data_IF_961986727033
#
_entry.id   IF_961986727033
#
_cell.length_a   1.000
_cell.length_b   1.000
_cell.length_c   1.000
_cell.angle_alpha   90.00
_cell.angle_beta   90.00
_cell.angle_gamma   90.00
#
_symmetry.space_group_name_H-M   'P 1'
#
loop_
_entity.id
_entity.type
_entity.pdbx_description
1 polymer ?
#
# COMPACT_ATOMS: atom_id res chain seq x y z
N UNK A 1 -6.00 -8.52 22.85
CA UNK A 1 -6.71 -7.67 21.89
C UNK A 1 -6.58 -6.49 22.33
N UNK A 2 -6.12 -5.81 21.06
CA UNK A 2 -6.00 -4.00 21.22
C UNK A 2 -4.55 -4.04 21.13
N UNK A 3 -3.94 -3.51 20.07
CA UNK A 3 -2.68 -2.40 19.76
C UNK A 3 -1.39 -2.72 19.78
N UNK A 4 -0.75 -3.34 19.23
CA UNK A 4 0.72 -3.20 19.07
C UNK A 4 1.24 -2.20 18.01
N UNK A 5 0.96 -0.83 18.22
CA UNK A 5 1.09 0.14 17.83
C UNK A 5 2.84 0.33 17.86
N UNK A 6 3.16 0.42 17.05
CA UNK A 6 4.83 1.30 16.67
C UNK A 6 5.86 0.68 17.20
N UNK A 7 6.75 -0.23 17.03
CA UNK A 7 8.04 -0.15 17.19
C UNK A 7 8.56 -0.87 15.93
N UNK A 8 9.01 0.11 15.08
CA UNK A 8 10.14 0.08 13.93
C UNK A 8 10.81 1.22 13.18
N UNK A 9 10.95 2.14 14.69
CA UNK A 9 12.12 3.62 14.41
C UNK A 9 13.45 2.69 14.21
N UNK A 10 13.82 3.22 13.05
CA UNK A 10 15.07 3.97 12.80
C UNK A 10 15.97 3.27 13.02
N UNK A 11 16.76 2.38 12.39
CA UNK A 11 18.15 2.69 11.42
C UNK A 11 18.18 1.60 10.19
N UNK A 12 18.78 2.90 9.18
CA UNK A 12 19.38 2.12 7.97
C UNK A 12 19.99 1.23 7.51
N UNK A 13 19.01 0.92 6.23
CA UNK A 13 19.31 0.48 4.96
C UNK A 13 18.22 0.41 4.06
N UNK A 14 18.00 1.88 3.79
CA UNK A 14 17.50 1.09 1.88
C UNK A 14 18.24 2.33 0.62
N UNK A 15 19.39 2.50 1.23
CA UNK A 15 20.83 2.91 0.29
C UNK A 15 21.44 1.53 -0.37
N UNK A 16 20.59 0.74 -0.89
CA UNK A 16 20.82 -0.13 -1.99
C UNK A 16 20.35 0.11 -3.20
N UNK A 17 20.39 0.72 -4.47
CA UNK A 17 20.16 0.92 -5.64
C UNK A 17 20.53 -0.36 -6.34
N UNK A 18 19.45 -1.16 -6.38
CA UNK A 18 19.26 -1.93 -7.70
C UNK A 18 17.44 -2.61 -8.38
N UNK A 19 17.80 -1.84 -9.64
CA UNK A 19 16.77 -2.12 -10.52
C UNK A 19 15.29 -2.30 -9.58
N UNK A 20 14.19 -1.61 -9.54
CA UNK A 20 12.87 -1.82 -8.97
C UNK A 20 12.58 -2.14 -10.71
N UNK A 21 12.43 -3.49 -10.98
CA UNK A 21 11.35 -3.37 -11.90
C UNK A 21 10.11 -2.80 -11.83
N UNK A 22 9.45 -2.26 -12.80
CA UNK A 22 8.29 -1.65 -13.07
C UNK A 22 7.49 -2.31 -12.22
N UNK A 23 6.83 -1.50 -11.13
CA UNK A 23 5.84 -2.23 -10.47
C UNK A 23 4.58 -1.65 -10.73
N UNK A 24 3.60 -2.73 -11.18
CA UNK A 24 2.47 -3.19 -12.32
C UNK A 24 1.74 -2.54 -10.63
N UNK A 25 1.24 -1.11 -10.42
CA UNK A 25 0.51 -0.63 -9.16
C UNK A 25 -0.64 -1.15 -9.59
N UNK A 26 -0.92 -2.34 -9.33
CA UNK A 26 -2.17 -3.51 -9.62
C UNK A 26 -3.47 -3.50 -8.69
N UNK A 27 -4.47 -4.02 -8.68
CA UNK A 27 -5.28 -4.81 -7.72
C UNK A 27 -4.70 -5.99 -6.92
N UNK A 28 -3.91 -6.63 -8.03
CA UNK A 28 -3.40 -7.61 -7.34
C UNK A 28 -2.08 -7.46 -6.50
N UNK A 29 -1.59 -6.63 -6.91
CA UNK A 29 -0.27 -6.24 -5.98
C UNK A 29 -0.78 -6.21 -4.35
N UNK A 30 0.70 -6.79 -3.58
CA UNK A 30 0.14 -6.77 -2.38
C UNK A 30 0.28 -5.21 -1.13
N UNK A 31 -0.57 -4.97 -0.52
CA UNK A 31 -0.87 -3.65 0.18
C UNK A 31 0.31 -3.06 1.11
N UNK A 32 2.18 -4.04 1.51
CA UNK A 32 2.82 -3.73 2.19
C UNK A 32 3.49 -3.19 0.61
N UNK A 33 3.41 -4.28 -0.47
CA UNK A 33 4.68 -3.83 -1.58
C UNK A 33 3.70 -2.41 -2.22
N UNK A 34 2.74 -2.47 -2.13
CA UNK A 34 2.51 -0.81 -2.09
C UNK A 34 2.93 0.29 -1.67
N UNK A 35 2.98 0.30 -0.36
CA UNK A 35 3.51 0.93 1.03
C UNK A 35 5.54 1.16 0.86
N UNK A 36 6.03 0.19 0.67
CA UNK A 36 7.09 0.11 -0.18
C UNK A 36 7.90 0.96 -1.07
N UNK A 37 6.86 0.59 -2.62
CA UNK A 37 6.90 1.09 -3.42
C UNK A 37 6.53 2.89 -3.15
N UNK A 38 5.34 3.38 -2.61
CA UNK A 38 4.85 4.77 -2.75
C UNK A 38 4.17 4.87 -0.93
N UNK A 39 4.83 5.34 -0.45
CA UNK A 39 4.64 5.30 0.83
C UNK A 39 3.48 6.82 1.48
N UNK A 40 3.52 7.22 0.09
CA UNK A 40 2.13 8.49 0.47
C UNK A 40 0.85 7.46 0.55
N UNK A 41 0.77 6.39 -0.14
CA UNK A 41 -0.67 5.45 -0.39
C UNK A 41 -0.41 4.91 1.37
N UNK A 42 0.30 4.97 2.13
CA UNK A 42 -0.23 4.86 3.60
C UNK A 42 -1.19 5.50 4.24
N UNK A 43 -1.17 6.65 3.92
CA UNK A 43 -2.09 7.95 4.35
C UNK A 43 -3.70 6.86 3.77
N UNK A 44 -3.58 6.59 2.33
CA UNK A 44 -4.52 5.86 2.33
C UNK A 44 -5.56 5.00 2.93
N UNK A 45 -4.90 3.62 2.73
CA UNK A 45 -4.79 3.10 3.64
C UNK A 45 -5.29 2.72 4.86
N UNK A 46 -4.32 4.04 5.61
CA UNK A 46 -4.91 4.55 7.49
C UNK A 46 -6.18 5.06 7.29
N UNK A 47 -6.69 5.80 6.29
CA UNK A 47 -7.91 6.48 6.22
C UNK A 47 -8.88 5.29 6.07
N UNK A 48 -8.80 4.43 4.99
CA UNK A 48 -9.64 3.28 5.05
C UNK A 48 -9.66 2.18 5.91
N UNK A 49 -8.84 2.27 7.16
CA UNK A 49 -8.49 1.22 7.76
C UNK A 49 -8.12 0.12 7.59
N UNK A 50 -7.25 0.04 6.32
CA UNK A 50 -7.38 -1.19 5.60
C UNK A 50 -5.96 -1.87 6.29
N UNK A 51 -6.08 -2.72 6.59
CA UNK A 51 -4.75 -3.82 7.76
C UNK A 51 -3.89 -4.06 6.66
N UNK A 52 -2.85 -3.64 6.74
CA UNK A 52 -1.64 -3.64 5.65
C UNK A 52 -0.48 -4.53 6.54
N UNK A 53 -0.75 -4.97 8.10
CA UNK A 53 0.05 -5.35 8.90
C UNK A 53 0.03 -7.27 8.60
N UNK A 54 -0.97 -7.78 7.95
CA UNK A 54 -0.95 -9.03 7.85
C UNK A 54 -0.48 -9.54 6.42
N UNK A 55 0.45 -10.46 6.19
CA UNK A 55 0.48 -11.28 5.50
C UNK A 55 0.97 -11.27 3.98
N UNK A 56 1.16 -9.84 3.61
CA UNK A 56 1.03 -9.66 1.48
C UNK A 56 -0.42 -9.99 1.27
N UNK A 57 -1.63 -9.63 2.08
CA UNK A 57 -2.35 -9.34 1.17
C UNK A 57 -2.46 -8.55 -0.09
N UNK A 58 -3.72 -8.50 -0.59
CA UNK A 58 -3.47 -8.14 -2.16
C UNK A 58 -4.66 -6.71 -2.30
N UNK A 59 -4.48 -6.05 -2.44
CA UNK A 59 -5.16 -4.27 -1.85
C UNK A 59 -7.00 -4.82 -2.73
N UNK A 60 -7.17 -5.59 -3.66
CA UNK A 60 -8.30 -6.34 -4.24
C UNK A 60 -8.97 -7.08 -2.54
N UNK A 61 -8.26 -7.80 -2.25
CA UNK A 61 -8.52 -8.67 -1.30
C UNK A 61 -8.90 -7.95 0.34
N UNK A 62 -8.00 -7.34 0.09
CA UNK A 62 -8.25 -6.23 1.51
C UNK A 62 -9.34 -5.04 1.35
N UNK A 63 -9.56 -4.65 0.41
CA UNK A 63 -10.57 -3.86 0.20
C UNK A 63 -11.98 -4.75 0.10
N UNK A 64 -11.97 -5.84 -0.56
CA UNK A 64 -13.30 -6.69 -0.16
C UNK A 64 -13.51 -7.16 1.00
N UNK A 65 -12.51 -7.24 1.71
CA UNK A 65 -12.56 -7.81 3.19
C UNK A 65 -13.69 -6.54 4.12
N UNK A 66 -13.33 -5.22 3.97
CA UNK A 66 -13.98 -4.08 4.21
C UNK A 66 -14.87 -3.82 3.44
N UNK A 67 -15.62 -4.83 2.47
CA UNK A 67 -16.65 -4.28 1.18
C UNK A 67 -16.69 -2.83 1.21
N UNK A 68 -15.38 -2.61 0.84
CA UNK A 68 -14.51 -1.30 -0.10
C UNK A 68 -14.51 -1.71 -1.27
N UNK A 69 -14.96 -0.38 -2.24
CA UNK A 69 -14.79 -0.85 -3.81
C UNK A 69 -13.39 -0.98 -4.39
N UNK A 70 -12.47 -1.78 -4.44
CA UNK A 70 -11.58 -1.80 -4.53
C UNK A 70 -10.47 -1.10 -5.47
N UNK A 71 -11.93 -0.86 -7.03
CA UNK A 71 -11.33 0.34 -7.97
C UNK A 71 -11.34 1.82 -7.53
N UNK A 72 -12.33 2.25 -6.27
CA UNK A 72 -12.18 3.22 -6.43
C UNK A 72 -10.94 3.64 -5.64
N UNK A 73 -10.58 2.75 -4.64
CA UNK A 73 -9.36 2.85 -3.89
C UNK A 73 -7.91 2.77 -4.36
N UNK A 74 -8.01 2.11 -5.72
CA UNK A 74 -6.57 2.22 -6.74
C UNK A 74 -6.79 3.41 -7.49
N UNK A 75 -8.18 4.07 -7.74
CA UNK A 75 -8.24 5.23 -8.72
C UNK A 75 -7.74 6.24 -7.11
N UNK A 76 -7.85 6.42 -6.07
CA UNK A 76 -7.36 6.86 -4.95
C UNK A 76 -5.51 7.17 -4.81
N UNK A 77 -5.11 6.56 -4.84
CA UNK A 77 -3.82 5.37 -5.00
C UNK A 77 -3.15 5.98 -6.09
N UNK A 78 -3.82 6.06 -7.66
CA UNK A 78 -2.91 6.50 -8.24
C UNK A 78 -2.92 8.32 -8.54
N UNK A 79 -4.16 8.69 -8.04
CA UNK A 79 -3.82 9.98 -7.80
C UNK A 79 -3.32 10.69 -7.18
N UNK A 80 -3.00 10.28 -6.14
CA UNK A 80 -1.68 10.16 -5.44
C UNK A 80 -0.23 10.01 -5.39
N UNK A 81 -0.34 9.07 -6.55
CA UNK A 81 1.20 8.89 -6.97
C UNK A 81 1.45 9.94 -8.21
N UNK A 82 0.32 10.59 -8.93
CA UNK A 82 0.42 11.75 -9.85
C UNK A 82 -0.03 10.69 -11.19
N UNK A 83 -0.06 9.53 -11.58
CA UNK A 83 -0.45 8.72 -12.38
C UNK A 83 -1.45 9.39 -12.97
N UNK A 84 -1.67 10.58 -13.74
CA UNK A 84 -2.33 10.81 -14.75
C UNK A 84 -2.42 9.79 -15.75
N UNK A 85 -3.08 8.81 -16.11
CA UNK A 85 -3.53 8.17 -17.06
C UNK A 85 -4.12 9.04 -18.41
N UNK A 86 -3.35 9.95 -18.87
CA UNK A 86 -4.21 10.70 -19.48
C UNK A 86 -4.52 10.14 -21.17
#
# INVERSE_FOLDING_TARGET
MLVRFLNLHRKRICAIRREAPMSHCSLETSVPDWVVDHPETLVVFQELEIDYCCGGKSLEFACQEQGLNEHEVLRKLRKLIGENDE
#
